data_IF_439464045998
#
_entry.id   IF_439464045998
#
_cell.length_a   1.000
_cell.length_b   1.000
_cell.length_c   1.000
_cell.angle_alpha   90.00
_cell.angle_beta   90.00
_cell.angle_gamma   90.00
#
_symmetry.space_group_name_H-M   'P 1'
#
loop_
_entity.id
_entity.type
_entity.pdbx_description
1 polymer ?
#
# COMPACT_ATOMS: atom_id res chain seq x y z
N UNK A 1 -8.66 -14.63 -23.64
CA UNK A 1 -9.11 -13.50 -21.90
C UNK A 1 -8.68 -14.85 -20.91
N UNK A 2 -9.10 -16.08 -21.15
CA UNK A 2 -8.65 -16.74 -19.94
C UNK A 2 -6.81 -17.27 -19.84
N UNK A 3 -6.17 -16.99 -21.12
CA UNK A 3 -4.84 -17.23 -21.40
C UNK A 3 -4.17 -15.99 -21.05
N UNK A 4 -4.92 -14.43 -20.90
CA UNK A 4 -4.34 -13.59 -20.16
C UNK A 4 -4.55 -13.66 -18.74
N UNK A 5 -5.09 -13.68 -18.53
CA UNK A 5 -5.66 -14.14 -16.67
C UNK A 5 -4.64 -14.91 -15.94
N UNK A 6 -4.80 -16.07 -16.99
CA UNK A 6 -3.54 -17.16 -16.34
C UNK A 6 -1.74 -16.64 -16.29
N UNK A 7 -1.53 -16.13 -17.54
CA UNK A 7 -0.40 -15.40 -17.39
C UNK A 7 -0.66 -14.26 -16.45
N UNK A 8 -1.03 -13.44 -16.52
CA UNK A 8 -1.02 -12.52 -15.41
C UNK A 8 -1.03 -13.05 -13.72
N UNK A 9 -2.01 -13.79 -13.38
CA UNK A 9 -1.75 -14.67 -12.14
C UNK A 9 -0.66 -15.31 -11.73
N UNK A 10 0.52 -16.17 -12.69
CA UNK A 10 1.53 -16.17 -12.58
C UNK A 10 2.58 -15.46 -12.50
N UNK A 11 2.35 -14.45 -12.92
CA UNK A 11 3.07 -13.58 -13.40
C UNK A 11 3.52 -12.28 -12.00
N UNK A 12 2.04 -11.97 -11.03
CA UNK A 12 1.64 -11.27 -10.03
C UNK A 12 1.94 -12.25 -8.91
N UNK A 13 2.53 -13.83 -8.69
CA UNK A 13 2.58 -14.39 -7.80
C UNK A 13 3.90 -13.82 -7.36
N UNK A 14 4.59 -14.02 -8.02
CA UNK A 14 6.71 -13.98 -8.37
C UNK A 14 6.83 -12.21 -7.64
N UNK A 15 5.87 -11.23 -8.02
CA UNK A 15 6.15 -10.23 -7.34
C UNK A 15 6.48 -9.71 -5.73
N UNK A 16 7.48 -9.01 -5.55
CA UNK A 16 7.73 -8.30 -4.37
C UNK A 16 6.28 -7.45 -4.12
N UNK A 17 6.51 -7.02 -2.65
CA UNK A 17 5.87 -6.10 -2.33
C UNK A 17 6.49 -4.48 -2.42
N UNK A 18 5.91 -3.80 -3.14
CA UNK A 18 6.05 -2.43 -3.47
C UNK A 18 6.97 -1.55 -2.34
N UNK A 19 8.04 -0.95 -2.27
CA UNK A 19 8.85 -0.41 -1.35
C UNK A 19 7.34 0.58 -0.47
N UNK A 20 6.96 1.38 -1.02
CA UNK A 20 6.04 2.26 -0.87
C UNK A 20 4.33 2.26 -1.00
N UNK A 21 4.02 0.77 -0.69
CA UNK A 21 2.78 0.63 -0.91
C UNK A 21 1.74 0.71 0.35
N UNK A 22 2.33 0.78 1.55
CA UNK A 22 1.44 1.44 2.94
C UNK A 22 2.05 2.56 3.00
N UNK A 23 3.02 3.49 2.69
CA UNK A 23 2.62 4.57 3.00
C UNK A 23 1.51 5.35 1.78
N UNK A 24 1.92 4.87 0.64
CA UNK A 24 0.97 5.22 -0.84
C UNK A 24 -0.22 5.28 -0.42
N UNK A 25 -0.63 4.19 -0.11
CA UNK A 25 -1.94 4.06 0.06
C UNK A 25 -2.78 4.84 1.47
N UNK A 26 -1.96 4.84 2.17
CA UNK A 26 -2.56 5.77 3.62
C UNK A 26 -2.41 7.24 2.81
N UNK A 27 -1.91 7.67 2.12
CA UNK A 27 -1.91 9.15 1.58
C UNK A 27 -2.44 9.16 0.30
N UNK A 28 -3.45 8.57 -0.61
CA UNK A 28 -3.28 8.45 -1.92
C UNK A 28 -5.29 8.23 -1.32
N UNK A 29 -5.36 7.39 -0.39
CA UNK A 29 -6.60 7.17 -0.08
C UNK A 29 -7.69 8.34 0.74
N UNK A 30 -6.74 9.45 1.29
CA UNK A 30 -7.42 10.46 1.76
C UNK A 30 -6.93 11.86 0.07
N UNK A 31 -7.08 11.40 -0.68
CA UNK A 31 -6.58 12.25 -2.15
C UNK A 31 -5.11 13.26 -1.78
N UNK A 32 -4.07 12.74 -1.31
CA UNK A 32 -2.91 13.31 -1.41
C UNK A 32 -2.48 13.93 -0.03
N UNK A 33 -4.11 14.28 0.70
CA UNK A 33 -3.36 14.25 2.25
C UNK A 33 -2.50 13.58 2.78
N UNK A 34 -2.19 13.62 3.81
CA UNK A 34 -1.19 13.59 5.42
C UNK A 34 -2.54 13.09 6.01
N UNK A 35 -2.28 11.54 6.99
CA UNK A 35 -3.08 11.48 8.16
C UNK A 35 -3.47 12.74 8.57
N UNK A 36 -3.76 13.12 10.08
CA UNK A 36 -4.18 13.95 10.74
C UNK A 36 -3.09 13.88 11.94
N UNK A 37 -2.77 15.15 12.31
CA UNK A 37 -1.86 14.75 13.39
C UNK A 37 -2.49 14.26 15.14
N UNK A 38 -1.39 13.25 15.42
CA UNK A 38 -1.95 12.96 16.74
C UNK A 38 -2.23 14.20 17.93
N UNK A 39 -1.89 13.90 19.27
CA UNK A 39 -1.63 14.92 20.31
C UNK A 39 -0.66 15.68 20.21
N UNK A 40 -0.04 15.10 20.09
CA UNK A 40 1.51 16.16 20.17
C UNK A 40 1.68 17.08 18.91
N UNK A 41 0.46 16.92 18.06
CA UNK A 41 0.89 17.87 16.98
C UNK A 41 1.50 17.22 15.84
N UNK A 42 2.37 16.40 15.70
CA UNK A 42 2.94 15.74 14.98
C UNK A 42 2.01 14.59 14.05
N UNK A 43 2.32 14.21 12.24
CA UNK A 43 1.16 13.28 11.88
C UNK A 43 2.44 11.96 11.30
N UNK A 44 1.99 11.18 11.79
CA UNK A 44 2.79 9.87 11.90
C UNK A 44 1.92 8.53 10.81
N UNK A 45 2.75 8.06 9.82
CA UNK A 45 2.12 6.98 8.79
C UNK A 45 2.69 5.61 9.60
N UNK A 46 1.56 4.72 9.93
CA UNK A 46 1.34 3.74 10.24
C UNK A 46 1.80 2.47 9.53
N UNK A 47 3.08 2.11 10.27
CA UNK A 47 2.91 0.53 9.58
C UNK A 47 3.28 -0.60 10.88
N UNK A 48 1.87 -1.63 10.06
CA UNK A 48 1.83 -2.36 10.56
C UNK A 48 2.52 -3.42 10.71
N UNK A 49 2.67 -4.15 11.87
CA UNK A 49 3.63 -5.54 11.77
C UNK A 49 3.33 -6.66 11.77
N UNK A 50 3.68 -7.52 10.62
CA UNK A 50 3.69 -8.81 9.94
C UNK A 50 1.90 -9.02 9.79
N UNK A 51 1.47 -8.30 9.36
CA UNK A 51 0.15 -8.38 8.46
C UNK A 51 -0.01 -8.69 7.09
N UNK A 52 0.88 -8.36 6.51
CA UNK A 52 1.13 -8.00 5.17
C UNK A 52 2.09 -9.67 4.84
#
# INVERSE_FOLDING_TARGET
>A
EPQFVEMRNQRDQTLEMPVLILPSIQVNIRAGHPPPAEANGKTYLKIPFNVL
#
